data_IF_185369149591
#
_entry.id   IF_185369149591
#
_cell.length_a   1.000
_cell.length_b   1.000
_cell.length_c   1.000
_cell.angle_alpha   90.00
_cell.angle_beta   90.00
_cell.angle_gamma   90.00
#
_symmetry.space_group_name_H-M   'P 1'
#
loop_
_entity.id
_entity.type
_entity.pdbx_description
1 polymer ?
#
# COMPACT_ATOMS: atom_id res chain seq x y z
N UNK A 1 6.49 6.56 36.13
CA UNK A 1 5.65 5.20 36.20
C UNK A 1 4.46 4.98 35.57
N UNK A 2 3.50 6.36 36.02
CA UNK A 2 1.85 6.81 35.39
C UNK A 2 1.86 7.20 34.33
N UNK A 3 3.15 8.17 34.03
CA UNK A 3 3.44 8.40 32.97
C UNK A 3 3.87 7.95 31.78
N UNK A 4 4.79 6.81 31.68
CA UNK A 4 4.53 5.77 30.58
C UNK A 4 3.47 5.40 30.40
N UNK A 5 2.62 4.38 31.21
CA UNK A 5 1.50 3.72 31.23
C UNK A 5 0.59 4.45 30.30
N UNK A 6 0.60 5.31 30.45
CA UNK A 6 -0.21 6.58 29.49
C UNK A 6 0.16 6.99 27.99
N UNK A 7 1.75 6.72 28.10
CA UNK A 7 2.26 6.90 26.81
C UNK A 7 2.15 5.73 25.63
N UNK A 8 1.69 4.61 26.59
CA UNK A 8 1.87 2.99 25.93
C UNK A 8 0.36 2.63 25.35
N UNK A 9 -0.79 3.22 26.50
CA UNK A 9 -1.72 3.16 26.04
C UNK A 9 -2.28 4.00 24.82
N UNK A 10 -1.99 4.80 24.78
CA UNK A 10 -2.09 5.85 23.53
C UNK A 10 -1.65 4.99 22.20
N UNK A 11 -0.51 4.67 21.86
CA UNK A 11 0.93 4.21 21.46
C UNK A 11 -0.27 3.31 21.21
N UNK A 12 -1.01 1.97 21.92
CA UNK A 12 -1.73 1.10 21.34
C UNK A 12 -2.75 1.27 20.56
N UNK A 13 -3.69 2.50 21.04
CA UNK A 13 -4.64 2.88 20.26
C UNK A 13 -4.30 3.41 18.93
N UNK A 14 -3.35 4.12 19.17
CA UNK A 14 -2.87 4.47 17.94
C UNK A 14 -2.41 4.07 16.55
N UNK A 15 -1.62 2.69 17.11
CA UNK A 15 -1.25 1.53 16.26
C UNK A 15 -2.53 0.74 15.71
N UNK A 16 -3.51 0.57 16.94
CA UNK A 16 -5.11 -0.04 16.75
C UNK A 16 -6.02 0.52 15.57
N UNK A 17 -5.86 1.43 15.44
CA UNK A 17 -6.66 2.55 14.39
C UNK A 17 -6.14 2.89 13.06
N UNK A 18 -4.81 2.91 13.01
CA UNK A 18 -3.77 2.78 11.83
C UNK A 18 -3.99 1.45 11.07
N UNK A 19 -3.75 0.62 11.96
CA UNK A 19 -3.83 -1.01 11.17
C UNK A 19 -5.33 -1.26 10.83
N UNK A 20 -6.33 -0.69 10.89
CA UNK A 20 -8.02 -0.45 10.83
C UNK A 20 -8.42 0.39 10.13
N UNK A 21 -7.46 1.22 8.90
CA UNK A 21 -7.17 2.29 8.31
C UNK A 21 -7.93 1.51 6.71
N UNK A 22 -8.94 2.38 5.99
CA UNK A 22 -9.07 2.11 4.93
C UNK A 22 -7.63 1.82 3.57
N UNK A 23 -7.69 1.15 3.19
CA UNK A 23 -6.92 1.03 1.84
C UNK A 23 -6.65 2.35 0.86
N UNK A 24 -5.56 3.40 0.77
CA UNK A 24 -5.57 4.73 0.30
C UNK A 24 -5.80 5.31 1.40
N UNK A 25 -6.28 6.04 2.43
CA UNK A 25 -6.76 6.31 3.13
C UNK A 25 -5.50 6.48 4.46
N UNK A 26 -4.42 5.74 4.76
CA UNK A 26 -3.47 5.76 5.86
C UNK A 26 -2.87 6.97 5.74
N UNK A 27 -2.30 7.98 4.35
CA UNK A 27 -1.90 9.05 5.11
C UNK A 27 -3.07 10.52 5.50
N UNK A 28 -4.24 10.13 5.39
CA UNK A 28 -5.02 10.73 6.34
C UNK A 28 -5.50 10.68 7.36
N UNK A 29 -5.47 9.40 7.50
CA UNK A 29 -5.43 9.06 9.11
C UNK A 29 -4.40 9.66 10.16
N UNK A 30 -3.61 9.03 9.14
CA UNK A 30 -1.88 9.34 10.34
C UNK A 30 -2.63 10.83 10.26
N UNK A 31 -2.91 11.92 9.27
CA UNK A 31 -2.88 13.45 9.96
C UNK A 31 -3.72 13.66 10.89
N UNK A 32 -4.85 13.04 11.04
CA UNK A 32 -6.54 13.09 12.01
C UNK A 32 -5.81 12.69 13.16
N UNK A 33 -4.89 11.98 12.95
CA UNK A 33 -4.85 11.35 14.14
C UNK A 33 -3.79 12.45 15.43
N UNK A 34 -2.53 13.04 14.15
CA UNK A 34 -1.73 13.82 14.67
C UNK A 34 -2.42 15.05 15.04
N UNK A 35 -3.62 15.56 14.30
CA UNK A 35 -4.62 16.26 15.19
C UNK A 35 -5.28 16.31 16.50
N UNK A 36 -6.11 14.98 16.43
CA UNK A 36 -6.20 14.30 17.35
C UNK A 36 -5.63 14.01 19.04
N UNK A 37 -4.69 13.43 18.73
CA UNK A 37 -3.45 13.14 20.19
C UNK A 37 -2.66 14.46 20.53
N UNK A 38 -2.29 15.42 19.28
CA UNK A 38 -1.45 16.58 19.41
C UNK A 38 0.05 15.73 19.91
N UNK A 39 0.62 14.99 19.63
CA UNK A 39 1.64 14.11 19.84
C UNK A 39 1.96 13.76 18.81
N UNK A 40 2.57 15.06 17.36
CA UNK A 40 3.01 14.30 16.38
C UNK A 40 4.20 13.30 16.34
N UNK A 41 4.87 13.15 17.45
CA UNK A 41 6.36 12.58 17.59
C UNK A 41 5.44 11.16 17.39
N UNK A 42 4.94 10.49 18.41
CA UNK A 42 4.14 9.33 18.77
C UNK A 42 3.24 9.16 17.70
N UNK A 43 2.63 9.63 17.29
CA UNK A 43 1.90 9.36 15.70
C UNK A 43 2.94 9.40 14.54
N UNK A 44 3.67 9.61 14.33
CA UNK A 44 4.91 9.40 13.25
C UNK A 44 5.62 8.15 13.56
N UNK A 45 6.54 7.89 15.01
CA UNK A 45 6.83 6.56 15.47
C UNK A 45 5.90 5.49 15.34
N UNK A 46 4.80 5.64 15.80
CA UNK A 46 3.96 4.67 15.60
C UNK A 46 2.73 4.46 13.48
N UNK A 47 3.03 5.01 13.24
CA UNK A 47 2.45 5.34 11.98
C UNK A 47 4.18 4.61 11.03
N UNK A 48 5.20 4.78 11.48
CA UNK A 48 6.22 4.03 10.54
C UNK A 48 6.29 2.73 10.69
N UNK A 49 5.83 2.72 12.07
CA UNK A 49 5.91 1.24 12.90
C UNK A 49 5.17 0.09 11.86
N UNK A 50 3.86 0.03 11.42
CA UNK A 50 2.59 -0.48 10.80
C UNK A 50 2.55 -0.59 9.85
N UNK A 51 3.06 1.16 9.31
CA UNK A 51 2.52 1.67 8.10
C UNK A 51 2.76 0.74 6.68
N UNK A 52 4.17 0.13 6.85
CA UNK A 52 5.05 -1.13 6.14
C UNK A 52 4.09 -2.24 6.03
N UNK A 53 3.36 -2.47 7.09
CA UNK A 53 2.84 -3.48 7.22
C UNK A 53 1.50 -3.48 6.55
N UNK A 54 0.45 -2.54 6.95
CA UNK A 54 -0.33 -1.99 6.33
C UNK A 54 -0.45 -1.89 4.73
N UNK A 55 0.33 -1.29 4.00
CA UNK A 55 0.55 -0.82 2.64
C UNK A 55 0.61 -2.42 2.11
N UNK A 56 1.59 -3.19 2.56
CA UNK A 56 2.07 -4.00 2.03
C UNK A 56 0.83 -5.66 2.11
N UNK A 57 0.14 -5.26 3.49
CA UNK A 57 -1.15 -6.29 3.37
C UNK A 57 -2.17 -5.73 2.60
N UNK A 58 -2.52 -4.57 2.31
CA UNK A 58 -3.29 -3.66 1.27
C UNK A 58 -3.16 -3.95 0.20
N UNK A 59 -1.66 -4.67 -0.50
CA UNK A 59 -1.54 -4.38 -1.81
C UNK A 59 -1.30 -3.10 -2.39
N UNK A 60 -1.07 -2.05 -1.59
CA UNK A 60 -1.22 -0.58 -1.80
C UNK A 60 -0.16 -0.19 -3.30
N UNK A 61 -1.17 0.61 -4.27
CA UNK A 61 -0.41 1.01 -5.26
C UNK A 61 0.17 1.82 -5.27
N UNK A 62 1.48 2.19 -5.76
CA UNK A 62 2.11 3.71 -6.16
C UNK A 62 2.34 3.34 -7.80
N UNK A 63 2.53 4.81 -7.55
CA UNK A 63 2.56 5.29 -9.58
C UNK A 63 4.64 5.40 -9.67
N UNK A 64 5.16 4.75 -10.17
CA UNK A 64 6.14 5.04 -10.57
C UNK A 64 6.50 5.42 -12.19
N UNK A 65 6.95 5.98 -13.16
CA UNK A 65 7.08 6.31 -14.04
C UNK A 65 5.25 6.46 -14.83
N UNK A 66 4.38 6.77 -14.36
CA UNK A 66 3.12 6.34 -15.43
C UNK A 66 2.65 5.80 -15.34
N UNK A 67 3.19 4.19 -14.33
CA UNK A 67 2.58 3.21 -14.05
C UNK A 67 2.25 2.49 -12.26
N UNK A 68 1.42 1.73 -12.57
CA UNK A 68 0.92 1.24 -11.11
C UNK A 68 2.10 -0.16 -10.76
N UNK A 69 2.93 -0.08 -9.63
CA UNK A 69 3.33 -0.90 -9.28
C UNK A 69 2.59 -1.07 -7.16
N UNK A 70 2.48 -2.42 -7.20
CA UNK A 70 1.53 -2.82 -6.12
C UNK A 70 2.55 -3.03 -5.02
N UNK A 71 2.34 -2.61 -3.67
CA UNK A 71 3.76 -2.67 -2.49
C UNK A 71 3.49 -3.92 -2.00
N UNK A 72 3.75 -4.99 -1.73
CA UNK A 72 3.70 -6.65 -1.41
C UNK A 72 4.82 -6.77 -0.73
N UNK A 73 4.58 -7.99 0.04
CA UNK A 73 5.53 -8.74 0.60
C UNK A 73 6.32 -9.39 -0.30
N UNK A 74 6.28 -9.86 -1.42
CA UNK A 74 6.92 -10.79 -2.71
C UNK A 74 7.88 -9.80 -3.80
N UNK A 75 7.99 -8.24 -3.73
CA UNK A 75 8.59 -7.03 -3.86
C UNK A 75 9.36 -6.89 -3.15
N UNK A 76 9.19 -6.76 -1.48
CA UNK A 76 10.14 -6.41 -0.46
C UNK A 76 11.47 -6.87 -0.87
N UNK A 77 12.48 -6.03 -0.50
CA UNK A 77 13.86 -5.96 -0.69
C UNK A 77 14.12 -5.85 0.46
N UNK A 78 13.54 -5.62 1.87
CA UNK A 78 13.93 -4.67 2.51
C UNK A 78 14.45 -2.96 2.70
N UNK A 79 14.55 -2.32 3.91
CA UNK A 79 14.98 -1.20 4.15
C UNK A 79 13.91 -0.17 3.62
N UNK A 80 12.62 -0.78 3.06
CA UNK A 80 11.54 0.07 2.48
C UNK A 80 12.28 0.35 0.91
N UNK A 81 13.02 -0.57 0.48
CA UNK A 81 12.74 -0.43 -1.11
C UNK A 81 11.94 -2.09 -1.57
N UNK A 82 11.22 -1.50 -2.74
CA UNK A 82 10.56 -2.56 -3.56
C UNK A 82 11.20 -2.81 -4.53
N UNK A 83 10.37 -3.73 -5.12
CA UNK A 83 11.58 -4.76 -6.33
C UNK A 83 9.91 -3.85 -7.73
N UNK A 84 10.39 -3.43 -8.87
CA UNK A 84 9.46 -3.58 -10.14
C UNK A 84 9.79 -4.49 -11.17
N UNK A 85 9.21 -5.29 -11.10
CA UNK A 85 9.36 -6.42 -11.85
C UNK A 85 9.09 -5.93 -13.47
N UNK A 86 8.51 -4.50 -14.44
CA UNK A 86 8.48 -4.23 -15.27
C UNK A 86 9.37 -3.79 -15.51
N UNK A 87 10.17 -2.55 -15.11
CA UNK A 87 11.28 -1.89 -15.36
C UNK A 87 12.17 -2.39 -14.71
N UNK A 88 12.72 -3.24 -13.79
CA UNK A 88 14.06 -4.06 -13.42
C UNK A 88 14.72 -3.25 -12.77
N UNK A 89 14.17 -2.28 -11.62
CA UNK A 89 14.71 -1.55 -10.88
C UNK A 89 13.38 -1.58 -9.40
N UNK A 90 14.84 -1.27 -8.36
CA UNK A 90 13.89 -1.22 -7.13
C UNK A 90 13.17 0.38 -6.80
N UNK A 91 12.51 0.24 -5.93
CA UNK A 91 12.05 1.81 -5.41
C UNK A 91 12.35 1.71 -4.05
N UNK A 92 12.56 2.89 -3.38
CA UNK A 92 12.51 3.32 -2.36
C UNK A 92 10.97 4.02 -1.83
N UNK A 93 10.37 3.54 -1.09
CA UNK A 93 8.87 4.14 -0.95
C UNK A 93 8.65 4.44 0.79
N UNK A 94 8.25 5.74 1.00
CA UNK A 94 8.44 6.64 1.93
C UNK A 94 6.55 6.09 2.99
N UNK A 95 6.29 4.82 3.64
CA UNK A 95 5.00 4.88 4.19
C UNK A 95 4.54 5.58 4.63
N UNK A 96 5.23 6.68 5.49
CA UNK A 96 4.45 8.05 6.32
C UNK A 96 3.78 8.85 5.23
N UNK A 97 4.92 9.33 4.00
CA UNK A 97 4.53 10.52 3.24
C UNK A 97 3.75 9.89 2.10
N UNK A 98 3.64 8.24 1.37
CA UNK A 98 3.26 7.92 0.41
C UNK A 98 3.81 8.47 -0.71
N UNK A 99 5.01 8.59 -0.70
CA UNK A 99 5.90 9.31 -1.53
C UNK A 99 6.97 8.44 -1.79
N UNK A 100 7.76 8.05 -3.29
CA UNK A 100 8.35 7.43 -3.89
C UNK A 100 9.79 8.34 -3.99
N UNK A 101 10.99 8.21 -3.45
CA UNK A 101 12.00 9.15 -3.34
C UNK A 101 12.81 8.67 -4.11
N UNK A 102 13.45 7.41 -4.57
CA UNK A 102 14.39 7.17 -6.18
C UNK A 102 14.23 5.79 -6.81
N UNK A 103 13.95 5.81 -7.82
CA UNK A 103 14.64 4.48 -8.33
C UNK A 103 16.14 4.46 -8.56
N UNK A 104 16.49 3.44 -8.07
CA UNK A 104 17.61 2.41 -8.04
C UNK A 104 17.76 1.21 -8.55
N UNK A 105 18.80 1.26 -9.95
CA UNK A 105 18.69 0.48 -10.82
C UNK A 105 19.03 -1.19 -9.82
N UNK A 106 18.70 -2.03 -9.76
CA UNK A 106 19.33 -3.39 -8.84
C UNK A 106 18.92 -4.58 -10.00
N UNK A 107 20.43 -4.93 -10.25
CA UNK A 107 20.86 -5.78 -11.32
C UNK A 107 19.73 -7.42 -11.25
N UNK A 108 19.37 -7.72 -9.54
CA UNK A 108 19.88 -8.75 -9.69
C UNK A 108 18.13 -9.59 -9.64
N UNK A 109 17.80 -10.56 -10.36
CA UNK A 109 16.59 -11.44 -10.15
C UNK A 109 15.45 -11.47 -9.72
N UNK A 110 14.23 -11.27 -10.87
CA UNK A 110 13.16 -12.36 -11.30
C UNK A 110 12.75 -12.58 -12.45
N UNK A 111 12.43 -13.61 -13.08
CA UNK A 111 11.90 -13.24 -14.89
C UNK A 111 10.69 -13.39 -14.41
N UNK A 112 10.02 -12.19 -14.51
CA UNK A 112 9.00 -12.03 -14.32
C UNK A 112 7.88 -11.49 -15.96
N UNK A 113 6.92 -12.21 -15.90
CA UNK A 113 6.01 -11.85 -17.32
C UNK A 113 4.54 -12.04 -16.56
N UNK A 114 4.47 -10.72 -17.27
CA UNK A 114 2.82 -10.12 -17.87
C UNK A 114 1.97 -11.10 -17.59
N UNK A 115 1.23 -11.46 -16.97
CA UNK A 115 -0.06 -12.75 -17.32
C UNK A 115 -1.65 -11.99 -16.75
N UNK A 116 -1.78 -10.58 -17.01
CA UNK A 116 -3.04 -10.06 -16.29
C UNK A 116 -3.51 -9.36 -17.09
N UNK A 117 -4.98 -9.69 -17.46
CA UNK A 117 -5.86 -8.68 -17.67
C UNK A 117 -7.17 -8.99 -17.22
N UNK A 118 -6.96 -7.76 -16.59
CA UNK A 118 -8.44 -7.13 -15.28
C UNK A 118 -8.47 -5.90 -16.26
N UNK A 119 -9.84 -5.49 -16.75
CA UNK A 119 -10.06 -3.97 -16.94
C UNK A 119 -10.11 -3.15 -16.21
N UNK A 120 -9.96 -3.40 -15.06
CA UNK A 120 -10.04 -2.39 -13.63
C UNK A 120 -9.67 -2.98 -13.01
N UNK A 121 -8.53 -2.68 -12.14
CA UNK A 121 -7.52 -3.41 -11.22
C UNK A 121 -6.19 -3.44 -11.72
N UNK A 122 -4.99 -3.40 -10.71
CA UNK A 122 -3.38 -2.98 -11.05
C UNK A 122 -3.43 -5.01 -10.65
N UNK A 123 -1.81 -5.21 -11.06
CA UNK A 123 -1.79 -6.67 -11.00
C UNK A 123 -0.50 -6.32 -11.22
N UNK A 124 0.88 -7.67 -10.11
CA UNK A 124 1.57 -8.02 -10.32
C UNK A 124 2.19 -9.64 -10.34
N UNK A 125 3.06 -10.25 -11.14
CA UNK A 125 3.13 -11.35 -10.90
C UNK A 125 5.23 -11.51 -10.79
N UNK A 126 5.31 -12.63 -9.75
CA UNK A 126 6.27 -13.22 -9.28
C UNK A 126 6.77 -14.57 -9.39
N UNK A 127 8.09 -15.13 -10.13
CA UNK A 127 8.54 -16.29 -10.27
C UNK A 127 9.09 -16.15 -9.25
N UNK A 128 9.33 -16.69 -8.27
CA UNK A 128 10.27 -17.42 -7.15
C UNK A 128 11.13 -18.44 -7.50
N UNK A 129 12.19 -18.68 -7.28
CA UNK A 129 12.87 -20.41 -7.25
C UNK A 129 13.17 -20.46 -6.09
N UNK A 130 12.73 -21.69 -5.16
CA UNK A 130 12.97 -22.07 -4.06
C UNK A 130 13.40 -23.65 -4.24
N UNK A 131 14.93 -23.64 -4.36
CA UNK A 131 15.75 -24.64 -4.56
C UNK A 131 15.61 -25.49 -6.15
N UNK A 132 15.02 -26.30 -6.12
CA UNK A 132 14.70 -26.52 -7.63
C UNK A 132 13.32 -26.55 -7.59
N UNK A 133 12.43 -25.87 -6.85
CA UNK A 133 11.35 -25.58 -6.95
C UNK A 133 10.88 -24.13 -7.83
N UNK A 134 10.66 -24.34 -8.64
CA UNK A 134 9.82 -22.85 -9.46
C UNK A 134 8.24 -22.47 -8.71
N UNK A 135 7.88 -21.19 -8.20
CA UNK A 135 7.11 -20.45 -7.15
C UNK A 135 6.47 -19.35 -8.30
N UNK A 136 5.16 -19.36 -8.71
CA UNK A 136 4.69 -18.13 -9.38
C UNK A 136 3.93 -17.75 -8.08
N UNK A 137 3.62 -16.27 -8.23
CA UNK A 137 2.85 -15.81 -7.05
C UNK A 137 2.22 -14.46 -8.04
N UNK A 138 0.79 -14.15 -8.24
CA UNK A 138 0.01 -12.82 -9.02
C UNK A 138 -0.93 -12.47 -7.83
N UNK A 139 -0.52 -11.74 -7.85
CA UNK A 139 -1.10 -10.45 -6.82
C UNK A 139 -2.14 -9.35 -7.78
N UNK A 140 -3.22 -9.35 -7.45
CA UNK A 140 -4.07 -8.79 -8.41
C UNK A 140 -4.83 -7.69 -6.68
N UNK A 141 -4.88 -6.57 -7.13
CA UNK A 141 -5.22 -5.47 -6.75
C UNK A 141 -7.12 -4.96 -7.28
N UNK A 142 -7.98 -4.59 -6.75
CA UNK A 142 -9.23 -4.30 -7.88
C UNK A 142 -9.88 -3.28 -6.90
N UNK A 143 -9.28 -2.14 -6.61
CA UNK A 143 -10.10 -1.33 -5.70
C UNK A 143 -10.56 0.31 -6.63
N UNK A 144 -12.24 0.50 -6.59
CA UNK A 144 -12.70 1.91 -7.10
C UNK A 144 -13.04 2.53 -6.02
N UNK A 145 -11.61 3.64 -5.66
CA UNK A 145 -11.62 4.72 -4.39
C UNK A 145 -12.46 5.74 -5.18
N UNK A 146 -13.93 5.87 -5.39
CA UNK A 146 -14.31 6.94 -5.27
C UNK A 146 -14.40 8.55 -4.12
N UNK A 147 -13.52 8.90 -4.58
CA UNK A 147 -13.94 10.39 -3.15
C UNK A 147 -14.83 10.92 -4.04
N UNK A 148 -16.33 11.48 -3.06
CA UNK A 148 -16.85 12.06 -2.67
C UNK A 148 -15.96 13.51 -3.26
N UNK A 149 -15.65 13.97 -3.95
CA UNK A 149 -15.80 15.35 -4.14
C UNK A 149 -16.63 15.99 -3.90
N UNK A 150 -17.05 16.99 -3.36
CA UNK A 150 -18.36 17.46 -2.78
C UNK A 150 -18.54 18.41 -4.34
N UNK A 151 -19.88 17.48 -5.13
CA UNK A 151 -20.44 18.53 -6.14
C UNK A 151 -20.66 17.63 -7.04
N UNK A 152 -21.73 16.90 -6.90
CA UNK A 152 -22.79 16.56 -7.36
C UNK A 152 -24.05 15.49 -6.80
N UNK A 153 -25.14 15.49 -6.21
CA UNK A 153 -26.07 14.83 -6.24
C UNK A 153 -26.36 14.69 -7.44
N UNK A 154 -26.24 12.92 -7.95
CA UNK A 154 -26.96 12.80 -9.51
C UNK A 154 -26.82 11.12 -9.41
N UNK A 155 -28.29 11.11 -8.89
CA UNK A 155 -28.70 9.60 -8.21
C UNK A 155 -29.14 9.20 -9.89
N UNK A 156 -28.18 8.25 -10.39
CA UNK A 156 -29.07 7.48 -11.66
C UNK A 156 -28.36 6.32 -11.46
N UNK A 157 -29.70 5.46 -11.44
CA UNK A 157 -30.34 4.47 -10.82
C UNK A 157 -29.74 3.94 -12.44
N UNK A 158 -28.40 2.75 -12.27
CA UNK A 158 -28.11 2.44 -12.99
C UNK A 158 -29.13 0.89 -13.41
N UNK A 159 -30.31 1.17 -14.01
CA UNK A 159 -30.81 -0.15 -14.52
C UNK A 159 -29.93 -1.38 -15.06
N UNK A 160 -30.03 -2.99 -14.29
CA UNK A 160 -29.54 -4.32 -14.58
C UNK A 160 -29.74 -4.45 -15.99
N UNK A 161 -29.16 -4.88 -17.28
CA UNK A 161 -29.63 -5.21 -18.39
C UNK A 161 -30.14 -6.94 -18.40
N UNK A 162 -31.23 -7.31 -18.04
CA UNK A 162 -31.82 -8.89 -18.90
C UNK A 162 -30.94 -9.36 -19.60
N UNK A 163 -30.15 -10.63 -19.07
CA UNK A 163 -29.73 -11.52 -20.11
C UNK A 163 -30.82 -12.28 -20.67
N UNK A 164 -30.71 -12.56 -21.89
CA UNK A 164 -32.20 -13.66 -22.84
C UNK A 164 -30.85 -14.87 -23.42
#
# INVERSE_FOLDING_TARGET
MRDQLHKLEKASLICGLLCQSPPGDFGQVVQDLSALVRDDKLVRQEAACVGACHNKNNFTPIQINGRTVLLTHYNDLGGNSFFDSQDKFSVEFDHLCGVTIKPQLHSVMLDVGELCHFPVGNCCTFKKSLGERQLFVACIEAHQYHQITGTAFGCQTGLLPRLH
#
